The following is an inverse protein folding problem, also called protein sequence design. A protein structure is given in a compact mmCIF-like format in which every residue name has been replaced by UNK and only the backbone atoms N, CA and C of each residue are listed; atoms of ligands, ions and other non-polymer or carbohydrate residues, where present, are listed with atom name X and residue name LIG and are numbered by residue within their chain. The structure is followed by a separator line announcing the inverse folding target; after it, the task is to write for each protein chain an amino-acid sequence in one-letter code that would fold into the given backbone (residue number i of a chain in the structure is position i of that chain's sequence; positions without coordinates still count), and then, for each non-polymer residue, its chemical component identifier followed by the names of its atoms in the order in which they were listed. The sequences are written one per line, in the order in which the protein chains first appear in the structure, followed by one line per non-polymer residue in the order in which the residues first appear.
data_IF_315243776248
#
_entry.id   IF_315243776248
#
_cell.length_a   1.000
_cell.length_b   1.000
_cell.length_c   1.000
_cell.angle_alpha   90.00
_cell.angle_beta   90.00
_cell.angle_gamma   90.00
#
_symmetry.space_group_name_H-M   'P 1'
#
loop_
_entity.id
_entity.type
_entity.pdbx_description
1 polymer ?
#
# COMPACT_ATOMS: atom_id res chain seq x y z
N UNK A 1 23.67 20.58 6.27
CA UNK A 1 22.85 18.98 6.49
C UNK A 1 22.59 18.74 7.80
N UNK A 2 21.57 18.40 8.40
CA UNK A 2 21.18 16.67 8.19
C UNK A 2 19.48 16.91 8.01
N UNK A 3 18.38 16.36 7.59
CA UNK A 3 17.44 16.51 6.97
C UNK A 3 16.80 15.60 8.35
N UNK A 4 15.88 16.44 8.66
CA UNK A 4 14.60 16.03 10.21
C UNK A 4 14.05 15.19 9.14
N UNK A 5 13.17 13.79 9.26
CA UNK A 5 12.22 13.14 9.15
C UNK A 5 11.26 12.86 9.90
N UNK A 6 10.29 13.49 9.62
CA UNK A 6 9.12 14.07 10.58
C UNK A 6 8.20 12.98 10.69
N UNK A 7 8.65 12.11 11.94
CA UNK A 7 7.69 11.02 12.09
C UNK A 7 6.45 11.23 12.76
N UNK A 8 4.72 11.54 12.10
CA UNK A 8 3.77 12.14 12.63
C UNK A 8 3.55 10.97 13.56
N UNK A 9 3.61 11.08 14.49
CA UNK A 9 4.01 9.91 15.66
C UNK A 9 2.45 9.81 16.45
N UNK A 10 2.26 8.30 16.18
CA UNK A 10 0.98 7.81 17.01
C UNK A 10 0.60 7.78 18.45
N UNK A 11 -0.22 8.63 19.15
CA UNK A 11 -0.51 8.89 20.09
C UNK A 11 -0.85 7.77 21.17
N UNK A 12 -0.39 6.66 21.50
CA UNK A 12 -0.39 5.21 21.91
C UNK A 12 0.74 5.31 23.29
N UNK A 13 -0.06 5.02 24.52
CA UNK A 13 1.35 5.10 25.28
C UNK A 13 1.65 3.88 25.68
N UNK A 14 3.17 3.77 25.55
CA UNK A 14 3.85 2.69 25.67
C UNK A 14 3.56 1.99 27.05
N UNK A 15 3.22 0.75 26.99
CA UNK A 15 3.15 -0.39 28.20
C UNK A 15 4.21 -1.56 27.88
N UNK A 16 5.35 -1.79 29.11
CA UNK A 16 6.24 -2.58 29.13
C UNK A 16 5.52 -4.17 28.92
N UNK A 17 5.81 -5.02 27.89
CA UNK A 17 5.45 -6.23 27.82
C UNK A 17 4.47 -6.27 27.18
N UNK A 18 4.09 -5.59 26.19
CA UNK A 18 3.04 -5.66 24.99
C UNK A 18 3.62 -5.29 23.76
N UNK A 19 3.37 -6.35 22.76
CA UNK A 19 3.69 -6.43 21.64
C UNK A 19 3.69 -5.18 21.35
N UNK A 20 4.07 -4.32 20.48
CA UNK A 20 4.60 -3.44 19.52
C UNK A 20 3.22 -3.74 18.24
N UNK A 21 1.62 -2.42 18.45
CA UNK A 21 0.34 -2.86 17.08
C UNK A 21 0.74 -3.11 16.23
N UNK A 22 1.00 -3.87 15.46
CA UNK A 22 1.63 -3.71 13.86
C UNK A 22 0.67 -2.45 13.20
N UNK A 23 2.14 -1.61 12.77
CA UNK A 23 1.21 -0.46 12.15
C UNK A 23 0.28 -0.55 10.91
N UNK A 24 -0.86 0.17 11.08
CA UNK A 24 -2.15 -0.07 10.13
C UNK A 24 -1.49 -0.23 8.36
N UNK A 25 -1.29 -1.58 7.58
CA UNK A 25 -1.29 -0.76 6.28
C UNK A 25 -1.96 0.28 5.65
N UNK A 26 -1.03 0.77 5.02
CA UNK A 26 -1.57 2.73 4.33
C UNK A 26 -2.63 2.20 3.40
N UNK A 27 -3.67 2.26 3.55
CA UNK A 27 -4.65 2.48 2.41
C UNK A 27 -4.31 3.35 1.39
N UNK A 28 -4.37 3.37 0.12
CA UNK A 28 -3.62 3.81 -0.83
C UNK A 28 -5.20 4.95 -0.76
N UNK A 29 -4.73 6.45 -0.65
CA UNK A 29 -5.51 7.25 -0.46
C UNK A 29 -5.57 8.19 -2.88
N UNK A 30 -6.37 8.63 -3.10
CA UNK A 30 -6.27 9.45 -4.48
C UNK A 30 -5.23 9.89 -4.38
N UNK A 31 -4.49 10.74 -3.57
CA UNK A 31 -3.20 11.45 -3.50
C UNK A 31 -2.11 10.70 -3.71
N UNK A 32 -2.19 9.61 -3.25
CA UNK A 32 -0.84 9.09 -3.15
C UNK A 32 -0.64 8.01 -3.99
N UNK A 33 -1.69 8.38 -5.53
CA UNK A 33 -1.47 7.02 -6.50
C UNK A 33 -0.94 7.93 -7.61
N UNK A 34 0.22 7.88 -7.85
CA UNK A 34 0.09 8.20 -9.46
C UNK A 34 0.47 6.94 -10.41
N UNK A 35 -0.20 7.18 -12.00
CA UNK A 35 0.47 6.46 -13.02
C UNK A 35 2.30 5.65 -13.07
N UNK A 36 1.75 4.57 -12.92
CA UNK A 36 3.44 3.61 -13.29
C UNK A 36 3.28 3.13 -11.35
N UNK A 37 3.31 3.46 -10.80
CA UNK A 37 2.97 3.37 -9.35
C UNK A 37 2.72 1.60 -8.84
N UNK A 38 3.67 0.96 -8.35
CA UNK A 38 3.53 -0.30 -7.78
C UNK A 38 2.33 0.02 -6.69
N UNK A 39 1.29 -1.32 -7.03
CA UNK A 39 -0.02 -0.95 -5.66
C UNK A 39 -0.10 -2.49 -5.41
N UNK A 40 -0.65 -3.22 -4.18
CA UNK A 40 -1.24 -4.48 -3.42
C UNK A 40 -2.53 -4.37 -3.84
N UNK A 41 -3.30 -5.47 -4.07
CA UNK A 41 -4.81 -5.39 -4.18
C UNK A 41 -4.89 -6.37 -2.92
N UNK A 42 -5.64 -5.65 -2.01
CA UNK A 42 -6.13 -6.13 -0.71
C UNK A 42 -7.75 -6.70 -0.53
N UNK A 43 -8.19 -6.45 -1.49
CA UNK A 43 -10.09 -7.15 -1.39
C UNK A 43 -9.79 -8.37 -1.38
N UNK A 44 -11.18 -9.21 -1.03
CA UNK A 44 -11.59 -10.25 -0.52
C UNK A 44 -13.23 -10.22 -0.98
N UNK A 45 -13.57 -10.10 -2.63
CA UNK A 45 -14.64 -10.00 -3.51
C UNK A 45 -14.68 -11.42 -4.22
N UNK A 46 -15.53 -12.06 -4.94
CA UNK A 46 -15.69 -12.87 -5.69
C UNK A 46 -15.71 -12.71 -6.94
N UNK A 47 -15.16 -13.21 -8.04
CA UNK A 47 -14.97 -12.47 -9.20
C UNK A 47 -13.87 -11.01 -9.30
N UNK A 48 -13.34 -10.97 -8.05
CA UNK A 48 -12.07 -9.68 -8.41
C UNK A 48 -10.99 -10.67 -8.27
N UNK A 49 -9.77 -9.89 -8.56
CA UNK A 49 -8.37 -9.89 -8.53
C UNK A 49 -8.05 -10.93 -7.44
N UNK A 50 -7.00 -11.61 -7.14
CA UNK A 50 -6.92 -12.86 -5.74
C UNK A 50 -6.05 -11.34 -4.56
N UNK A 51 -6.90 -11.90 -3.28
CA UNK A 51 -5.79 -10.88 -2.54
C UNK A 51 -4.30 -11.35 -2.40
N UNK A 52 -3.99 -9.94 -2.51
CA UNK A 52 -2.10 -10.24 -2.60
C UNK A 52 -1.39 -9.46 -4.03
N UNK A 53 -2.57 -9.47 -4.50
CA UNK A 53 -2.18 -9.53 -6.02
C UNK A 53 -1.27 -8.22 -6.24
N UNK A 54 0.08 -8.08 -6.78
CA UNK A 54 0.67 -6.88 -7.62
C UNK A 54 0.31 -6.45 -8.73
N UNK A 55 0.06 -5.09 -8.89
CA UNK A 55 -0.29 -4.44 -10.11
C UNK A 55 0.51 -3.14 -10.03
N UNK A 56 0.10 -2.38 -11.36
CA UNK A 56 0.44 -0.96 -11.89
C UNK A 56 -0.69 0.02 -11.85
N UNK A 57 -0.50 0.87 -11.85
CA UNK A 57 -1.43 2.11 -11.70
C UNK A 57 -1.50 2.31 -12.81
N UNK A 58 -2.32 2.47 -13.96
CA UNK A 58 -1.80 2.95 -14.97
C UNK A 58 -2.98 3.87 -15.00
N UNK A 59 -3.38 4.23 -14.46
CA UNK A 59 -4.52 5.76 -14.34
C UNK A 59 -5.46 6.02 -13.06
N UNK A 60 -5.02 6.91 -12.09
CA UNK A 60 -5.52 7.61 -11.05
C UNK A 60 -7.26 7.98 -11.06
N UNK A 61 -8.18 8.00 -10.80
CA UNK A 61 -8.74 8.47 -11.06
C UNK A 61 -10.31 8.82 -10.13
N UNK A 62 -11.04 10.09 -10.19
CA UNK A 62 -11.36 11.04 -8.84
C UNK A 62 -11.78 9.65 -7.61
N UNK A 63 -12.11 8.85 -7.87
CA UNK A 63 -12.89 7.93 -6.67
C UNK A 63 -12.56 6.40 -6.68
N UNK A 64 -11.38 5.50 -7.74
CA UNK A 64 -10.78 4.54 -8.27
C UNK A 64 -9.57 4.57 -8.90
N UNK A 65 -8.79 3.23 -9.13
CA UNK A 65 -7.69 3.36 -9.87
C UNK A 65 -7.62 2.60 -11.03
N UNK A 66 -7.47 2.70 -12.08
CA UNK A 66 -7.34 1.23 -13.03
C UNK A 66 -5.72 0.86 -13.18
N UNK A 67 -5.86 -0.22 -12.11
CA UNK A 67 -4.84 -1.12 -12.29
C UNK A 67 -4.58 -2.03 -13.19
N UNK A 68 -3.58 -2.39 -13.85
CA UNK A 68 -2.89 -3.30 -14.58
C UNK A 68 -2.57 -4.50 -13.25
N UNK A 69 -2.95 -5.92 -13.72
CA UNK A 69 -2.37 -6.97 -12.48
C UNK A 69 -1.90 -7.82 -13.62
N UNK A 70 -1.42 -7.41 -15.09
CA UNK A 70 -0.84 -9.10 -15.59
C UNK A 70 -1.51 -9.55 -16.04
N UNK A 71 -1.29 -10.99 -16.13
CA UNK A 71 -1.98 -11.70 -16.55
C UNK A 71 -3.73 -11.67 -15.97
N UNK A 72 -4.06 -10.97 -15.17
CA UNK A 72 -5.41 -11.05 -14.90
C UNK A 72 -6.16 -9.83 -15.27
N UNK A 73 -5.11 -9.00 -16.35
CA UNK A 73 -5.88 -7.98 -16.91
C UNK A 73 -5.74 -6.75 -16.14
N UNK A 74 -6.31 -5.79 -16.42
CA UNK A 74 -6.92 -4.20 -16.58
C UNK A 74 -8.19 -4.14 -15.76
N UNK A 75 -7.86 -3.85 -14.55
CA UNK A 75 -8.79 -4.10 -13.52
C UNK A 75 -9.20 -2.47 -13.25
N UNK A 76 -10.66 -2.35 -12.96
CA UNK A 76 -10.52 -0.88 -12.05
C UNK A 76 -11.05 -1.48 -10.64
N UNK A 77 -10.54 -0.99 -9.75
CA UNK A 77 -9.74 -0.69 -8.43
C UNK A 77 -10.32 0.68 -7.45
N UNK A 78 -11.36 0.42 -6.15
CA UNK A 78 -11.98 0.87 -5.15
C UNK A 78 -10.55 1.24 -4.68
N UNK A 79 -10.00 2.47 -4.40
CA UNK A 79 -9.23 2.49 -3.38
C UNK A 79 -8.67 2.32 -2.33
N UNK A 80 -10.13 1.75 -1.50
CA UNK A 80 -9.85 1.05 -0.07
C UNK A 80 -9.45 -0.29 -0.72
N UNK A 81 -9.73 -0.85 -1.36
CA UNK A 81 -8.93 -2.53 -1.93
C UNK A 81 -7.58 -2.13 -2.35
N UNK A 82 -6.62 -1.18 -2.32
CA UNK A 82 -5.38 -0.81 -2.82
C UNK A 82 -4.64 -0.46 -1.45
N UNK A 83 -3.26 -0.63 -1.22
CA UNK A 83 -2.28 -0.66 -0.57
C UNK A 83 -0.87 -0.14 -1.11
N UNK A 84 -0.08 0.53 -1.30
CA UNK A 84 0.93 0.97 -1.41
C UNK A 84 1.82 -0.16 -0.77
N UNK A 85 2.54 -1.18 -1.44
CA UNK A 85 4.06 -1.86 -1.01
C UNK A 85 4.81 -0.83 -0.23
N UNK A 86 4.61 -1.79 1.13
CA UNK A 86 5.90 -0.84 1.97
C UNK A 86 7.16 -1.20 1.13
N UNK A 87 8.29 0.07 1.27
CA UNK A 87 9.63 -0.19 0.93
C UNK A 87 10.01 -0.52 1.70
N UNK A 88 9.68 -1.34 2.76
CA UNK A 88 10.21 -1.66 3.90
C UNK A 88 11.13 -3.15 3.62
N UNK A 89 11.67 -3.41 2.34
CA UNK A 89 12.31 -4.25 1.88
C UNK A 89 13.92 -4.09 1.71
N UNK A 90 14.22 -2.46 2.29
CA UNK A 90 15.76 -2.61 2.22
C UNK A 90 16.40 -2.95 3.59
N UNK A 91 17.33 -3.70 2.85
CA UNK A 91 17.84 -4.26 4.37
C UNK A 91 17.72 -5.90 5.04
N UNK A 92 17.88 -6.65 3.81
CA UNK A 92 17.81 -8.54 4.33
C UNK A 92 18.82 -8.47 3.34
N UNK A 93 20.06 -8.25 4.16
CA UNK A 93 21.83 -9.11 3.76
C UNK A 93 22.34 -9.41 2.50
N UNK A 94 23.50 -8.46 2.32
CA UNK A 94 24.27 -8.06 1.70
C UNK A 94 25.47 -8.85 2.48
N UNK A 95 26.38 -9.14 3.20
CA UNK A 95 27.35 -9.10 4.05
C UNK A 95 28.12 -10.54 4.36
#
# INVERSE_FOLDING_TARGET
MNKATDACTAKQIAMPGMPVPSRPKAVATCCDLAPGQHVVYVGKIMGGPRYGTRGIVKEALQRKAVVDMGRLGTWNVPYFFLTLPRDDFEHAQAA
#
